data_IF_530211919364
#
_entry.id   IF_530211919364
#
_cell.length_a   1.000
_cell.length_b   1.000
_cell.length_c   1.000
_cell.angle_alpha   90.00
_cell.angle_beta   90.00
_cell.angle_gamma   90.00
#
_symmetry.space_group_name_H-M   'P 1'
#
loop_
_entity.id
_entity.type
_entity.pdbx_description
1 polymer ?
#
# COMPACT_ATOMS: atom_id res chain seq x y z
N UNK A 1 -23.46 10.95 15.66
CA UNK A 1 -22.56 11.10 16.20
C UNK A 1 -21.57 9.58 15.82
N UNK A 2 -20.49 9.58 15.54
CA UNK A 2 -19.42 8.25 15.50
C UNK A 2 -18.70 8.05 16.37
N UNK A 3 -18.23 7.24 17.14
CA UNK A 3 -17.16 7.20 17.98
C UNK A 3 -16.02 5.63 17.28
N UNK A 4 -14.77 6.22 17.13
CA UNK A 4 -13.48 5.49 16.51
C UNK A 4 -12.79 5.01 18.17
N UNK A 5 -12.11 4.52 18.25
CA UNK A 5 -11.57 3.81 19.66
C UNK A 5 -9.98 4.03 18.29
N UNK A 6 -8.79 4.39 18.35
CA UNK A 6 -7.74 4.35 17.78
C UNK A 6 -6.84 3.15 18.07
N UNK A 7 -6.86 2.31 17.05
CA UNK A 7 -5.79 1.00 17.32
C UNK A 7 -4.44 1.07 17.19
N UNK A 8 -3.27 0.24 17.75
CA UNK A 8 -2.17 0.29 16.92
C UNK A 8 -2.17 0.53 15.95
N UNK A 9 -2.77 0.09 14.74
CA UNK A 9 -2.50 0.18 12.95
C UNK A 9 -2.81 1.75 12.66
N UNK A 10 -3.74 2.48 13.67
CA UNK A 10 -4.25 3.76 13.06
C UNK A 10 -3.36 4.89 13.78
N UNK A 11 -2.43 4.60 15.09
CA UNK A 11 -1.85 4.74 15.76
C UNK A 11 -0.57 5.80 15.15
N UNK A 12 -0.17 7.01 15.22
CA UNK A 12 1.01 7.98 14.64
C UNK A 12 0.34 8.58 13.10
N UNK A 13 -0.76 8.17 12.51
CA UNK A 13 -1.97 9.13 11.62
C UNK A 13 -1.95 10.60 12.02
N UNK A 14 -2.02 11.56 10.80
CA UNK A 14 -2.31 13.06 11.60
C UNK A 14 -4.12 12.81 11.52
N UNK A 15 -4.92 13.68 12.15
CA UNK A 15 -6.02 13.36 12.48
C UNK A 15 -6.92 13.77 11.09
N UNK A 16 -6.34 14.41 10.43
CA UNK A 16 -7.54 14.65 9.04
C UNK A 16 -6.89 13.60 7.74
N UNK A 17 -5.87 12.71 7.92
CA UNK A 17 -5.59 11.60 7.32
C UNK A 17 -6.12 10.77 7.33
N UNK A 18 -6.72 10.49 8.68
CA UNK A 18 -7.43 9.21 9.16
C UNK A 18 -8.99 9.40 8.91
N UNK A 19 -9.36 10.86 9.57
CA UNK A 19 -10.53 11.15 8.78
C UNK A 19 -11.33 10.66 7.42
N UNK A 20 -9.86 11.36 6.42
CA UNK A 20 -10.30 11.07 5.26
C UNK A 20 -10.49 9.90 4.53
N UNK A 21 -9.50 8.66 5.42
CA UNK A 21 -9.73 7.45 4.96
C UNK A 21 -10.67 6.63 5.62
N UNK A 22 -11.19 7.20 6.55
CA UNK A 22 -12.29 6.47 7.26
C UNK A 22 -13.90 7.07 6.16
N UNK A 23 -13.65 8.25 5.91
CA UNK A 23 -14.34 9.16 5.43
C UNK A 23 -14.79 9.80 4.22
N UNK A 24 -14.26 8.57 2.67
CA UNK A 24 -14.27 9.17 1.78
C UNK A 24 -15.26 9.58 0.53
N UNK A 25 -15.89 10.06 1.18
CA UNK A 25 -17.04 10.85 0.63
C UNK A 25 -17.57 12.35 1.20
N UNK A 26 -16.44 11.84 2.29
CA UNK A 26 -16.16 14.06 2.52
C UNK A 26 -15.45 14.59 2.21
N UNK A 27 -15.87 15.92 1.60
CA UNK A 27 -15.02 16.35 0.31
C UNK A 27 -14.08 16.83 1.65
N UNK A 28 -12.82 17.10 1.65
CA UNK A 28 -11.28 17.78 2.15
C UNK A 28 -11.93 19.19 2.24
N UNK A 29 -12.33 20.01 1.48
CA UNK A 29 -12.75 21.56 2.02
C UNK A 29 -13.97 21.47 3.58
N UNK A 30 -14.86 20.81 3.13
CA UNK A 30 -16.06 20.41 4.40
C UNK A 30 -15.41 19.54 5.68
N UNK A 31 -14.11 18.59 5.22
CA UNK A 31 -13.12 18.15 6.51
C UNK A 31 -12.70 19.37 7.55
N UNK A 32 -11.81 20.18 6.49
CA UNK A 32 -11.57 21.04 7.15
C UNK A 32 -12.37 22.07 7.73
N UNK A 33 -13.72 22.60 6.90
CA UNK A 33 -14.54 23.14 8.23
C UNK A 33 -14.88 22.67 9.56
N UNK A 34 -14.82 21.22 9.66
CA UNK A 34 -15.75 20.42 10.61
C UNK A 34 -14.68 20.49 11.58
N UNK A 35 -13.53 20.16 11.52
CA UNK A 35 -12.12 20.70 12.46
C UNK A 35 -12.09 21.67 13.03
N UNK A 36 -12.10 23.03 12.22
CA UNK A 36 -12.21 24.34 13.10
C UNK A 36 -13.46 24.30 13.82
N UNK A 37 -14.45 24.00 13.55
CA UNK A 37 -15.84 24.22 14.26
C UNK A 37 -16.18 23.03 15.26
N UNK A 38 -15.08 22.90 15.30
CA UNK A 38 -14.61 21.84 16.37
C UNK A 38 -15.73 20.36 16.58
N UNK A 39 -16.43 19.98 15.28
CA UNK A 39 -17.33 19.09 14.98
C UNK A 39 -16.57 17.44 15.10
N UNK A 40 -15.07 17.54 14.90
CA UNK A 40 -14.44 16.44 15.22
C UNK A 40 -13.53 16.46 16.53
N UNK A 41 -13.61 15.48 17.37
CA UNK A 41 -12.85 15.86 18.36
C UNK A 41 -12.00 14.92 18.69
N UNK A 42 -10.97 14.77 19.76
CA UNK A 42 -10.20 13.95 20.17
C UNK A 42 -10.37 13.91 22.27
N UNK A 43 -10.77 12.31 22.38
CA UNK A 43 -10.87 12.23 23.32
C UNK A 43 -11.87 13.47 24.29
N UNK A 44 -13.03 13.59 23.66
CA UNK A 44 -13.72 15.09 23.82
C UNK A 44 -13.26 16.30 23.85
N UNK A 45 -12.39 16.88 23.37
CA UNK A 45 -11.64 18.26 22.85
C UNK A 45 -11.65 18.52 21.53
N UNK A 46 -11.74 19.51 21.05
CA UNK A 46 -11.53 20.19 19.60
C UNK A 46 -10.05 20.21 19.33
N UNK A 47 -9.76 19.70 17.83
CA UNK A 47 -8.04 19.12 17.82
C UNK A 47 -8.03 20.37 16.60
N UNK A 48 -6.51 20.28 16.43
CA UNK A 48 -5.82 20.75 14.96
C UNK A 48 -6.07 19.70 14.03
N UNK A 49 -5.72 19.95 12.83
CA UNK A 49 -5.94 18.62 11.53
C UNK A 49 -4.57 17.98 11.60
N UNK A 50 -3.24 18.02 12.28
CA UNK A 50 -2.17 17.81 11.84
C UNK A 50 -1.96 16.87 13.45
N UNK A 51 -2.72 16.87 14.17
CA UNK A 51 -2.79 16.17 15.75
C UNK A 51 -2.46 14.71 15.65
N UNK A 52 -1.33 14.13 15.70
CA UNK A 52 -1.15 12.37 15.51
C UNK A 52 -2.11 12.08 16.52
N UNK A 53 -2.54 10.92 15.73
CA UNK A 53 -3.11 10.12 16.82
C UNK A 53 -2.56 8.97 17.60
N UNK A 54 -2.69 8.59 19.32
CA UNK A 54 -2.19 7.88 19.81
C UNK A 54 -2.92 6.65 20.20
N UNK A 55 -2.50 5.32 20.20
CA UNK A 55 -3.31 4.00 20.37
C UNK A 55 -4.34 4.52 21.91
N UNK A 56 -5.53 4.19 21.57
CA UNK A 56 -6.13 4.38 22.78
C UNK A 56 -7.11 5.58 23.07
N UNK A 57 -6.87 6.71 21.99
CA UNK A 57 -7.72 7.54 21.88
C UNK A 57 -8.98 7.48 21.21
N UNK A 58 -10.16 8.40 21.63
CA UNK A 58 -11.26 8.44 21.42
C UNK A 58 -11.72 9.32 20.35
N UNK A 59 -11.44 8.97 19.13
CA UNK A 59 -11.93 10.03 18.06
C UNK A 59 -13.78 10.46 18.35
N UNK A 60 -14.33 11.03 18.49
CA UNK A 60 -15.68 11.86 18.25
C UNK A 60 -15.81 12.45 16.60
N UNK A 61 -16.96 12.28 16.05
CA UNK A 61 -17.41 12.51 14.28
C UNK A 61 -19.00 13.21 14.88
N UNK A 62 -19.17 14.18 15.08
CA UNK A 62 -19.74 14.97 15.17
C UNK A 62 -20.37 15.15 13.29
N UNK A 63 -20.57 14.13 12.56
CA UNK A 63 -20.66 14.43 10.92
C UNK A 63 -22.21 13.96 10.64
N UNK A 64 -22.30 14.30 9.31
CA UNK A 64 -23.93 13.51 8.83
C UNK A 64 -23.47 12.17 8.63
N UNK A 65 -24.45 11.07 8.39
CA UNK A 65 -24.09 9.79 8.44
C UNK A 65 -24.03 9.59 7.31
N UNK A 66 -24.50 10.05 5.73
CA UNK A 66 -24.04 9.85 4.32
C UNK A 66 -23.03 9.79 4.22
N UNK A 67 -22.02 10.87 4.98
CA UNK A 67 -20.58 10.67 4.73
C UNK A 67 -19.79 8.88 5.52
N UNK A 68 -20.43 8.25 6.14
CA UNK A 68 -20.11 7.38 6.70
C UNK A 68 -20.26 5.83 5.50
N UNK A 69 -20.91 5.93 4.73
CA UNK A 69 -21.59 4.85 3.26
C UNK A 69 -20.51 5.04 2.79
N UNK A 70 -19.60 3.29 2.90
CA UNK A 70 -18.67 3.10 2.35
C UNK A 70 -18.74 2.57 1.19
N UNK A 71 -18.34 2.63 -0.55
CA UNK A 71 -18.38 2.23 -1.20
C UNK A 71 -18.34 0.55 -1.43
N UNK A 72 -19.21 -0.30 -2.16
CA UNK A 72 -18.55 -1.53 -2.02
C UNK A 72 -17.51 -2.83 -2.22
N UNK A 73 -16.75 -1.79 -2.84
CA UNK A 73 -15.91 -2.22 -3.87
C UNK A 73 -14.40 -2.64 -2.69
N UNK A 74 -14.68 -2.59 -1.13
CA UNK A 74 -13.68 -2.63 0.11
C UNK A 74 -13.34 -4.20 0.15
N UNK A 75 -14.69 -5.44 0.02
CA UNK A 75 -14.74 -6.65 0.39
C UNK A 75 -13.97 -7.91 -0.80
N UNK A 76 -13.68 -7.34 -1.93
CA UNK A 76 -13.68 -8.12 -3.08
C UNK A 76 -12.55 -9.51 -2.38
N UNK A 77 -11.63 -9.41 -1.92
CA UNK A 77 -10.72 -10.66 -0.98
C UNK A 77 -11.89 -11.79 -0.14
N UNK A 78 -13.38 -11.09 0.09
CA UNK A 78 -14.07 -12.33 0.25
C UNK A 78 -14.39 -12.96 -0.47
N UNK A 79 -14.35 -12.83 -2.03
CA UNK A 79 -14.83 -13.70 -2.63
C UNK A 79 -13.50 -14.54 -3.21
N UNK A 80 -12.23 -14.95 -2.42
CA UNK A 80 -11.02 -15.62 -2.59
C UNK A 80 -11.30 -17.05 -2.07
N UNK A 81 -12.08 -17.91 -2.23
CA UNK A 81 -12.03 -18.75 -1.05
C UNK A 81 -11.34 -19.57 -0.86
N UNK A 82 -10.08 -19.85 -1.32
CA UNK A 82 -8.97 -20.24 -1.97
C UNK A 82 -7.47 -19.77 -1.91
N UNK A 83 -6.92 -19.09 -1.09
CA UNK A 83 -5.35 -17.65 -1.84
C UNK A 83 -4.86 -19.14 -2.41
N UNK A 84 -3.85 -18.81 -3.66
CA UNK A 84 -3.07 -18.80 -3.93
C UNK A 84 -1.92 -17.87 -3.91
N UNK A 85 -1.26 -18.69 -2.90
CA UNK A 85 0.20 -17.83 -2.54
C UNK A 85 1.33 -18.94 -2.81
N UNK A 86 2.12 -18.59 -3.38
CA UNK A 86 3.74 -18.86 -3.03
C UNK A 86 4.65 -18.32 -1.98
N UNK A 87 4.23 -18.29 -0.31
CA UNK A 87 5.37 -17.68 0.54
C UNK A 87 6.71 -18.20 0.89
N UNK A 88 7.44 -17.24 0.84
CA UNK A 88 8.79 -16.95 1.01
C UNK A 88 9.12 -17.47 2.11
N UNK A 89 8.49 -15.90 2.78
CA UNK A 89 9.01 -15.89 4.17
C UNK A 89 7.76 -15.26 5.05
N UNK A 90 7.58 -15.64 5.94
CA UNK A 90 6.45 -14.42 7.35
C UNK A 90 6.62 -14.51 8.49
N UNK A 91 6.19 -13.21 8.89
CA UNK A 91 6.46 -13.18 10.54
C UNK A 91 5.07 -12.58 10.95
N UNK A 92 5.13 -11.77 12.19
CA UNK A 92 4.43 -10.86 12.47
C UNK A 92 4.44 -10.15 11.99
N UNK A 93 4.81 -9.02 11.42
CA UNK A 93 4.91 -7.80 10.41
C UNK A 93 4.81 -8.04 8.83
N UNK A 94 5.50 -8.97 8.56
CA UNK A 94 6.15 -9.28 7.11
C UNK A 94 5.37 -10.50 6.60
N UNK A 95 4.81 -10.81 5.48
CA UNK A 95 4.79 -11.64 4.39
C UNK A 95 5.63 -11.16 2.97
N UNK A 96 6.08 -12.08 2.57
CA UNK A 96 6.69 -12.02 1.36
C UNK A 96 6.50 -13.78 0.23
N UNK A 97 5.83 -12.97 -0.21
CA UNK A 97 5.23 -13.91 -2.24
C UNK A 97 6.29 -14.03 -2.96
N UNK A 98 6.47 -14.97 -3.78
CA UNK A 98 6.78 -15.40 -4.73
C UNK A 98 5.63 -15.19 -5.47
N UNK A 99 5.26 -14.11 -6.41
CA UNK A 99 4.41 -13.89 -7.61
C UNK A 99 4.26 -14.48 -8.51
N UNK A 100 3.85 -15.41 -9.00
CA UNK A 100 3.74 -16.19 -10.72
C UNK A 100 3.54 -14.84 -11.57
N UNK A 101 3.83 -15.00 -13.13
CA UNK A 101 4.20 -14.54 -14.22
C UNK A 101 2.18 -15.08 -14.16
N UNK A 102 1.30 -13.56 -14.57
CA UNK A 102 -0.36 -13.23 -14.95
C UNK A 102 -0.75 -13.15 -13.89
N UNK A 103 -0.46 -12.93 -13.06
CA UNK A 103 -1.24 -12.15 -11.55
C UNK A 103 -1.23 -10.87 -11.69
N UNK A 104 -1.89 -10.33 -11.69
CA UNK A 104 -1.98 -8.27 -11.32
C UNK A 104 -2.06 -7.90 -10.14
N UNK A 105 -0.79 -7.53 -9.62
CA UNK A 105 -0.69 -7.06 -8.47
C UNK A 105 -1.76 -6.47 -7.08
N UNK A 106 -2.35 -5.64 -7.83
CA UNK A 106 -3.21 -4.86 -7.68
C UNK A 106 -4.77 -4.91 -8.56
N UNK A 107 -5.96 -4.48 -8.25
CA UNK A 107 -7.11 -4.17 -9.08
C UNK A 107 -6.74 -3.29 -10.32
N UNK A 108 -7.03 -3.59 -11.46
CA UNK A 108 -6.98 -3.01 -12.68
C UNK A 108 -8.47 -3.06 -13.66
N UNK A 109 -8.40 -2.26 -14.59
CA UNK A 109 -9.61 -2.29 -15.33
C UNK A 109 -10.12 -3.54 -15.75
N UNK A 110 -9.13 -4.62 -16.14
CA UNK A 110 -9.58 -5.99 -16.55
C UNK A 110 -9.50 -7.28 -15.43
N UNK A 111 -9.24 -6.93 -13.99
CA UNK A 111 -9.12 -7.51 -13.33
C UNK A 111 -9.05 -7.24 -11.66
N UNK A 112 -10.40 -7.44 -11.06
CA UNK A 112 -10.85 -6.75 -9.99
C UNK A 112 -10.44 -7.80 -9.04
N UNK A 113 -10.95 -8.92 -8.43
CA UNK A 113 -11.03 -10.22 -7.98
C UNK A 113 -9.64 -10.68 -8.14
N UNK A 114 -9.24 -11.58 -8.54
CA UNK A 114 -7.80 -12.22 -8.93
C UNK A 114 -6.77 -11.53 -8.65
N UNK A 115 -6.54 -10.42 -7.84
CA UNK A 115 -5.24 -9.57 -8.08
C UNK A 115 -4.48 -10.28 -6.49
N UNK A 116 -3.00 -9.95 -6.36
CA UNK A 116 -2.18 -10.75 -5.21
C UNK A 116 -2.68 -10.07 -4.29
N UNK A 117 -3.05 -9.10 -4.20
CA UNK A 117 -3.31 -8.08 -2.83
C UNK A 117 -4.84 -9.02 -2.25
N UNK A 118 -6.15 -8.98 -3.10
CA UNK A 118 -6.94 -10.08 -2.69
C UNK A 118 -6.67 -10.86 -1.94
N UNK A 119 -5.83 -11.79 -2.70
CA UNK A 119 -4.88 -13.07 -2.04
C UNK A 119 -4.69 -13.16 -0.36
N UNK A 120 -3.53 -12.24 -0.56
CA UNK A 120 -3.24 -11.99 0.81
C UNK A 120 -4.32 -11.21 1.49
N UNK A 121 -4.72 -10.90 1.16
CA UNK A 121 -6.13 -10.24 2.33
C UNK A 121 -7.14 -11.21 2.79
N UNK A 122 -7.41 -11.97 1.52
CA UNK A 122 -8.15 -13.33 2.13
C UNK A 122 -6.86 -14.22 2.83
N UNK A 123 -6.31 -14.76 2.44
CA UNK A 123 -5.06 -15.58 3.45
C UNK A 123 -5.30 -15.35 4.86
N UNK A 124 -5.13 -14.05 5.17
CA UNK A 124 -4.19 -13.19 6.47
C UNK A 124 -5.80 -13.06 7.17
N UNK A 125 -6.90 -12.57 6.30
CA UNK A 125 -7.97 -12.95 7.16
C UNK A 125 -8.99 -14.38 7.51
N UNK A 126 -8.35 -15.77 6.39
CA UNK A 126 -8.67 -16.97 7.28
C UNK A 126 -7.83 -17.37 7.91
N UNK A 127 -6.53 -17.11 8.52
CA UNK A 127 -5.79 -17.11 9.58
C UNK A 127 -6.71 -16.62 10.75
N UNK A 128 -7.24 -15.51 10.56
CA UNK A 128 -7.80 -14.56 11.51
C UNK A 128 -6.85 -13.42 12.40
N UNK A 129 -5.76 -13.12 11.52
CA UNK A 129 -4.28 -12.16 11.80
C UNK A 129 -4.97 -10.50 11.38
N UNK A 130 -6.09 -10.60 10.52
CA UNK A 130 -6.76 -9.83 9.95
C UNK A 130 -8.14 -9.89 9.98
N UNK A 131 -8.73 -8.82 10.05
CA UNK A 131 -10.48 -8.41 9.95
C UNK A 131 -10.78 -6.72 9.66
N UNK A 132 -11.16 -6.58 8.50
CA UNK A 132 -11.65 -5.39 8.22
C UNK A 132 -12.34 -4.73 9.78
N UNK A 133 -13.18 -5.66 10.20
CA UNK A 133 -14.36 -5.35 11.38
C UNK A 133 -13.42 -4.70 12.30
N UNK A 134 -12.07 -5.13 12.61
CA UNK A 134 -11.08 -4.69 13.74
C UNK A 134 -10.33 -3.74 13.46
N UNK A 135 -10.32 -3.53 12.74
CA UNK A 135 -9.55 -2.00 11.63
C UNK A 135 -9.99 -1.11 11.53
N UNK A 136 -9.90 0.97 11.79
CA UNK A 136 -10.64 1.28 10.86
C UNK A 136 -9.95 1.60 10.04
N UNK A 137 -8.95 1.89 10.04
CA UNK A 137 -8.31 2.48 8.68
C UNK A 137 -7.14 1.84 7.78
N UNK A 138 -6.81 0.64 8.53
CA UNK A 138 -5.57 -0.55 8.33
C UNK A 138 -6.21 -1.46 7.51
N UNK A 139 -5.65 -1.55 5.96
CA UNK A 139 -5.74 -2.93 5.28
C UNK A 139 -4.43 -3.25 4.98
N UNK A 140 -3.75 -4.60 5.11
CA UNK A 140 -2.66 -5.36 4.46
C UNK A 140 -2.25 -4.86 3.43
N UNK A 141 -1.06 -4.52 3.31
CA UNK A 141 -0.75 -3.24 2.12
C UNK A 141 0.72 -3.97 1.32
N UNK A 142 0.72 -3.86 -0.11
CA UNK A 142 2.48 -3.65 -0.90
C UNK A 142 3.12 -3.04 -0.19
N UNK A 143 4.17 -3.59 0.00
CA UNK A 143 5.16 -2.68 -0.10
C UNK A 143 6.09 -2.19 -2.13
N UNK A 144 6.09 -3.20 -2.34
CA UNK A 144 6.63 -2.89 -4.09
C UNK A 144 5.23 -3.70 -5.07
N UNK A 145 6.28 -3.06 -6.23
CA UNK A 145 4.96 -3.67 -7.22
C UNK A 145 5.68 -4.30 -8.29
N UNK A 146 5.60 -5.40 -8.93
CA UNK A 146 6.13 -5.97 -10.21
C UNK A 146 4.46 -6.24 -11.02
N UNK A 147 5.18 -5.97 -12.92
CA UNK A 147 4.19 -6.09 -13.54
C UNK A 147 3.35 -7.82 -13.47
N UNK A 148 2.25 -7.72 -14.36
CA UNK A 148 1.56 -8.85 -14.28
C UNK A 148 2.37 -10.02 -14.92
N UNK A 149 2.92 -9.72 -15.46
CA UNK A 149 3.84 -10.99 -16.65
C UNK A 149 5.30 -11.06 -16.12
N UNK A 150 5.35 -10.61 -14.69
CA UNK A 150 6.69 -10.65 -14.18
C UNK A 150 6.59 -11.51 -13.10
N UNK A 151 7.57 -12.42 -12.68
CA UNK A 151 7.61 -13.01 -11.29
C UNK A 151 8.36 -12.01 -10.94
N UNK A 152 8.63 -12.87 -9.41
CA UNK A 152 9.52 -12.54 -8.54
C UNK A 152 8.55 -11.67 -6.97
N UNK A 153 9.09 -11.56 -6.02
CA UNK A 153 9.07 -11.48 -4.38
C UNK A 153 8.14 -9.92 -4.38
N UNK A 154 7.11 -10.41 -3.78
CA UNK A 154 6.53 -8.87 -3.79
C UNK A 154 6.04 -9.12 -1.99
N UNK A 155 6.35 -7.97 -1.26
CA UNK A 155 6.24 -7.89 -0.11
C UNK A 155 5.22 -7.13 0.45
N UNK A 156 4.56 -7.97 1.35
CA UNK A 156 2.90 -7.43 1.79
C UNK A 156 3.47 -6.97 3.36
N UNK A 157 3.10 -5.90 3.92
CA UNK A 157 3.35 -5.11 4.94
C UNK A 157 1.71 -5.66 5.68
N UNK A 158 1.84 -6.70 7.06
CA UNK A 158 0.80 -7.18 8.32
C UNK A 158 0.24 -5.76 8.61
N UNK A 159 1.40 -5.18 9.34
CA UNK A 159 0.86 -3.93 10.19
C UNK A 159 1.36 -2.74 9.50
N UNK A 160 0.82 -1.56 10.27
CA UNK A 160 0.61 0.38 9.78
C UNK A 160 2.00 0.17 10.02
N UNK A 161 2.54 -0.19 11.08
CA UNK A 161 4.01 0.13 11.17
C UNK A 161 4.79 -0.48 10.16
N UNK A 162 4.96 -1.57 9.82
CA UNK A 162 5.92 -2.78 9.29
C UNK A 162 5.73 -1.69 7.62
N UNK A 163 4.20 -1.18 7.23
CA UNK A 163 4.39 -0.70 5.80
C UNK A 163 5.12 0.74 6.01
N UNK A 164 4.87 1.65 6.84
CA UNK A 164 5.91 2.81 7.13
C UNK A 164 7.29 2.53 7.25
N UNK A 165 7.74 1.60 7.93
CA UNK A 165 9.45 1.34 7.61
C UNK A 165 9.81 0.83 6.54
N UNK A 166 8.83 0.18 6.00
CA UNK A 166 9.41 -0.63 4.78
C UNK A 166 9.21 0.51 3.82
N UNK A 167 8.17 1.21 3.42
CA UNK A 167 8.20 1.95 2.61
C UNK A 167 9.27 3.48 2.66
N UNK A 168 9.64 3.39 3.75
CA UNK A 168 11.20 4.32 3.76
C UNK A 168 12.36 3.66 3.56
N UNK A 169 12.29 2.01 3.52
CA UNK A 169 13.61 1.04 3.52
C UNK A 169 13.61 0.65 2.18
N UNK A 170 12.88 0.57 1.36
CA UNK A 170 12.62 0.33 0.26
C UNK A 170 12.49 1.31 -0.81
N UNK A 171 13.85 2.08 -1.08
CA UNK A 171 14.41 3.16 -1.32
C UNK A 171 15.82 2.73 -1.99
N UNK A 172 15.84 2.21 -3.27
CA UNK A 172 16.78 1.15 -3.91
C UNK A 172 16.62 1.97 -5.40
N UNK A 173 18.05 2.41 -6.12
CA UNK A 173 18.19 2.23 -7.60
C UNK A 173 16.83 1.06 -8.58
N UNK A 174 16.64 1.15 -9.33
CA UNK A 174 15.74 0.12 -9.85
C UNK A 174 16.56 0.20 -11.84
N UNK A 175 17.36 -1.21 -11.85
CA UNK A 175 17.95 -1.37 -12.37
C UNK A 175 17.37 -2.30 -13.67
N UNK A 176 17.22 -2.48 -14.68
CA UNK A 176 16.33 -3.57 -15.61
C UNK A 176 17.47 -3.65 -16.82
N UNK A 177 17.52 -5.01 -16.67
CA UNK A 177 18.67 -5.80 -17.43
C UNK A 177 17.70 -6.83 -18.63
N UNK A 178 17.43 -7.03 -19.66
CA UNK A 178 16.79 -7.47 -20.82
C UNK A 178 18.08 -8.72 -20.75
N UNK A 179 17.04 -10.05 -21.29
CA UNK A 179 17.72 -11.14 -21.66
C UNK A 179 17.52 -11.34 -22.91
N UNK A 180 18.55 -11.95 -24.06
CA UNK A 180 18.15 -11.83 -25.35
C UNK A 180 18.93 -13.54 -25.45
N UNK A 181 18.06 -14.56 -25.32
CA UNK A 181 19.01 -15.85 -25.62
C UNK A 181 19.91 -16.49 -24.37
N UNK A 182 21.17 -16.41 -24.28
CA UNK A 182 22.11 -16.70 -23.35
C UNK A 182 22.73 -15.53 -22.95
N UNK A 183 22.47 -14.17 -23.29
CA UNK A 183 23.17 -13.41 -22.66
C UNK A 183 22.32 -11.92 -22.50
N UNK A 184 23.03 -11.59 -21.93
CA UNK A 184 22.27 -10.35 -20.88
C UNK A 184 22.23 -8.92 -21.90
N UNK A 185 21.50 -7.92 -21.68
CA UNK A 185 21.79 -6.64 -22.87
C UNK A 185 22.61 -5.84 -21.41
N UNK A 186 22.84 -4.72 -22.15
CA UNK A 186 23.42 -3.79 -20.85
C UNK A 186 22.04 -3.31 -19.95
N UNK A 187 22.77 -3.28 -18.54
CA UNK A 187 21.55 -2.89 -17.77
C UNK A 187 21.88 -1.63 -18.08
N UNK A 188 20.43 -0.94 -17.72
CA UNK A 188 19.48 -0.10 -17.65
C UNK A 188 19.19 0.27 -16.30
N UNK A 189 19.19 1.99 -15.87
CA UNK A 189 18.83 2.45 -14.72
C UNK A 189 17.87 3.22 -14.71
N UNK A 190 16.83 3.23 -14.30
CA UNK A 190 15.55 4.42 -14.22
C UNK A 190 15.19 4.97 -13.05
N UNK A 191 15.62 6.03 -13.41
CA UNK A 191 15.39 7.33 -12.55
C UNK A 191 14.19 8.34 -12.28
N UNK A 192 13.08 7.68 -11.56
CA UNK A 192 11.32 8.29 -11.70
C UNK A 192 11.71 9.52 -11.33
N UNK A 193 10.97 10.43 -11.75
CA UNK A 193 11.00 11.41 -10.84
C UNK A 193 10.52 12.26 -9.96
N UNK A 194 9.22 10.76 -9.66
CA UNK A 194 8.25 11.01 -8.32
C UNK A 194 8.86 10.22 -7.41
N UNK A 195 8.16 9.53 -6.45
CA UNK A 195 8.95 8.84 -5.13
C UNK A 195 8.58 7.34 -5.72
N UNK A 196 8.44 7.07 -6.76
CA UNK A 196 8.14 5.39 -7.42
C UNK A 196 7.85 5.75 -8.54
N UNK A 197 8.57 4.56 -9.58
CA UNK A 197 8.00 4.56 -10.62
C UNK A 197 7.09 3.77 -10.74
N UNK A 198 5.81 4.78 -10.93
CA UNK A 198 4.40 4.46 -11.30
C UNK A 198 4.23 4.63 -13.13
N UNK A 199 2.68 4.41 -13.22
CA UNK A 199 2.36 4.27 -14.69
C UNK A 199 2.77 5.96 -15.12
N UNK A 200 2.47 6.97 -14.38
CA UNK A 200 2.75 8.19 -15.22
C UNK A 200 4.48 8.47 -15.44
N UNK A 201 5.28 7.93 -14.20
CA UNK A 201 6.64 7.92 -14.94
C UNK A 201 6.83 7.33 -15.83
N UNK A 202 6.48 5.76 -16.15
CA UNK A 202 6.47 4.96 -17.20
C UNK A 202 6.15 6.37 -18.72
N UNK A 203 5.02 6.28 -18.37
CA UNK A 203 4.47 6.31 -19.98
C UNK A 203 4.07 7.99 -20.10
N UNK A 204 4.16 8.84 -19.54
CA UNK A 204 4.53 10.35 -19.38
C UNK A 204 6.02 10.93 -20.34
N UNK A 205 5.58 11.71 -21.38
CA UNK A 205 6.87 12.35 -20.95
C UNK A 205 8.22 12.88 -20.14
N UNK A 206 8.86 12.46 -20.40
CA UNK A 206 9.94 13.29 -19.00
C UNK A 206 9.42 12.73 -17.46
N UNK A 207 8.71 11.68 -17.31
CA UNK A 207 8.22 11.00 -16.25
C UNK A 207 9.50 10.43 -15.37
N UNK A 208 10.33 9.98 -15.99
CA UNK A 208 12.06 9.04 -15.73
C UNK A 208 12.92 9.25 -16.39
N UNK A 209 14.21 9.42 -16.07
CA UNK A 209 15.14 9.52 -16.95
C UNK A 209 15.56 7.81 -16.64
N UNK A 210 15.95 7.71 -17.67
CA UNK A 210 16.96 6.15 -18.33
C UNK A 210 18.34 6.35 -18.80
N UNK A 211 18.97 6.00 -17.63
CA UNK A 211 20.62 5.70 -17.99
C UNK A 211 21.13 4.39 -18.40
N UNK A 212 21.60 3.84 -19.98
CA UNK A 212 21.82 2.74 -20.72
C UNK A 212 23.69 3.35 -21.23
N UNK A 213 24.15 2.73 -20.68
CA UNK A 213 24.30 1.81 -19.54
C UNK A 213 24.22 2.32 -18.47
N UNK A 214 23.83 1.21 -17.63
CA UNK A 214 23.32 2.00 -16.21
C UNK A 214 24.74 1.90 -15.35
N UNK A 215 25.10 3.15 -14.56
CA UNK A 215 26.14 3.13 -13.72
C UNK A 215 26.55 2.55 -12.47
N UNK A 216 26.44 0.69 -12.77
CA UNK A 216 26.59 -0.17 -11.87
C UNK A 216 28.04 -0.48 -12.11
N UNK A 217 28.55 -1.50 -10.21
CA UNK A 217 29.80 -1.61 -10.63
C UNK A 217 29.81 -3.08 -11.14
N UNK A 218 30.92 -3.75 -11.73
CA UNK A 218 31.17 -4.54 -12.09
C UNK A 218 30.90 -5.96 -10.98
N UNK A 219 30.55 -5.74 -9.59
CA UNK A 219 30.09 -6.98 -8.53
C UNK A 219 28.83 -6.42 -8.61
N UNK A 220 28.17 -5.88 -9.09
CA UNK A 220 26.75 -5.61 -9.21
C UNK A 220 26.38 -6.21 -10.23
N UNK A 221 27.19 -5.79 -11.45
CA UNK A 221 26.28 -6.47 -12.40
C UNK A 221 26.95 -8.32 -12.71
N UNK A 222 27.83 -8.81 -12.03
CA UNK A 222 28.16 -10.01 -11.77
C UNK A 222 27.05 -10.67 -11.19
N UNK A 223 26.44 -9.78 -9.95
CA UNK A 223 25.49 -10.61 -9.00
C UNK A 223 24.13 -10.80 -10.20
N UNK A 224 24.15 -9.61 -10.50
CA UNK A 224 22.69 -10.03 -11.20
C UNK A 224 22.48 -10.82 -12.86
N UNK A 225 23.81 -11.37 -13.24
CA UNK A 225 23.95 -11.99 -14.42
C UNK A 225 23.84 -13.49 -13.80
N UNK A 226 24.28 -13.61 -12.34
CA UNK A 226 24.01 -14.65 -11.85
C UNK A 226 22.56 -15.43 -11.46
N UNK A 227 21.76 -14.68 -11.15
CA UNK A 227 19.94 -14.73 -10.81
C UNK A 227 19.44 -15.42 -12.12
#
# INVERSE_FOLDING_TARGET
MREFTIGKNDAGQRLDRFVAKNLPLLPPALLQKYIRLKRIKVNGKGSKRDVRLETGDILQLYINDEFFDKPNEENLFLTVFKPQLNIVYEDENLLLVDKRPGMSVHADETEKVNTLINHIQAYLYQKREWNPKWENAFAPALCNRIDRNTGGIVIAAKTAEALRVMNQKIKGREIQIAVLGDGYLPAGEIIPKGAYFDYESKYQAGGAVELCPAPITDAVWKQVGEM
#
